data_IF_304668275628
#
_entry.id   IF_304668275628
#
_cell.length_a   1.000
_cell.length_b   1.000
_cell.length_c   1.000
_cell.angle_alpha   90.00
_cell.angle_beta   90.00
_cell.angle_gamma   90.00
#
_symmetry.space_group_name_H-M   'P 1'
#
loop_
_entity.id
_entity.type
_entity.pdbx_description
1 polymer ?
#
# COMPACT_ATOMS: atom_id res chain seq x y z
N UNK A 1 12.96 39.50 -48.56
CA UNK A 1 13.44 38.78 -47.45
C UNK A 1 12.77 38.81 -46.72
N UNK A 2 12.60 38.22 -45.81
CA UNK A 2 11.37 37.93 -44.68
C UNK A 2 11.50 37.14 -43.69
N UNK A 3 12.57 37.39 -42.78
CA UNK A 3 12.92 36.55 -41.45
C UNK A 3 11.55 36.46 -40.53
N UNK A 4 11.44 35.12 -40.49
CA UNK A 4 10.74 34.44 -40.17
C UNK A 4 11.08 33.88 -39.14
N UNK A 5 10.77 34.41 -37.45
CA UNK A 5 11.31 34.48 -36.08
C UNK A 5 10.67 33.38 -36.01
N UNK A 6 11.33 32.11 -35.21
CA UNK A 6 10.25 31.18 -34.63
C UNK A 6 10.57 31.54 -33.16
N UNK A 7 9.33 31.67 -32.64
CA UNK A 7 9.28 31.95 -30.74
C UNK A 7 9.09 30.51 -30.70
N UNK A 8 10.06 29.61 -30.03
CA UNK A 8 10.02 28.57 -29.55
C UNK A 8 9.42 28.67 -27.45
N UNK A 9 7.96 28.40 -27.74
CA UNK A 9 7.37 28.37 -26.67
C UNK A 9 7.85 27.35 -25.67
N UNK A 10 8.75 27.24 -24.83
CA UNK A 10 8.95 26.16 -23.87
C UNK A 10 8.06 26.15 -22.61
N UNK A 11 6.99 25.54 -22.88
CA UNK A 11 6.43 25.66 -21.68
C UNK A 11 6.52 24.50 -20.40
N UNK A 12 7.29 25.43 -19.59
CA UNK A 12 8.04 24.58 -18.24
C UNK A 12 6.73 24.69 -17.43
N UNK A 13 6.55 23.04 -17.10
CA UNK A 13 5.16 22.18 -16.18
C UNK A 13 5.87 22.45 -15.52
N UNK A 14 5.56 23.46 -14.59
CA UNK A 14 5.75 23.71 -12.85
C UNK A 14 5.01 22.79 -12.03
N UNK A 15 5.64 21.74 -12.00
CA UNK A 15 4.98 20.95 -11.32
C UNK A 15 5.11 21.30 -9.62
N UNK A 16 4.21 22.11 -8.97
CA UNK A 16 4.06 22.36 -7.89
C UNK A 16 3.70 21.29 -6.71
N UNK A 17 4.56 21.20 -6.50
CA UNK A 17 4.16 19.82 -4.98
C UNK A 17 3.69 20.66 -4.14
N UNK A 18 2.72 20.44 -3.90
CA UNK A 18 2.04 21.17 -2.72
C UNK A 18 2.47 20.16 -1.38
N UNK A 19 3.27 19.99 -1.11
CA UNK A 19 3.42 20.09 -0.01
C UNK A 19 2.20 20.95 1.35
N UNK A 20 1.23 20.51 1.46
CA UNK A 20 0.10 20.67 2.61
C UNK A 20 1.02 20.19 4.02
N UNK A 21 1.75 21.23 4.25
CA UNK A 21 2.00 20.71 5.95
C UNK A 21 0.65 21.18 6.99
N UNK A 22 -0.13 19.78 7.27
CA UNK A 22 -1.22 19.38 8.19
C UNK A 22 -0.32 20.37 9.62
N UNK A 23 -1.29 21.41 9.58
CA UNK A 23 -0.68 22.25 10.51
C UNK A 23 -1.56 21.37 11.67
N UNK A 24 -1.18 20.82 12.99
CA UNK A 24 -2.14 20.87 13.91
C UNK A 24 -2.35 22.21 14.72
N UNK A 25 -4.09 21.88 14.55
CA UNK A 25 -4.37 22.89 15.12
C UNK A 25 -4.50 22.50 16.40
N UNK A 26 -3.66 22.60 17.36
CA UNK A 26 -3.87 22.25 18.59
C UNK A 26 -4.88 23.50 19.43
N UNK A 27 -6.03 23.39 19.49
CA UNK A 27 -7.32 23.71 20.10
C UNK A 27 -6.93 23.21 21.83
N UNK A 28 -6.25 24.27 22.17
CA UNK A 28 -6.23 23.59 23.88
C UNK A 28 -7.58 23.89 24.26
N UNK A 29 -8.26 22.70 24.17
CA UNK A 29 -9.55 22.77 24.79
C UNK A 29 -10.05 21.20 25.49
N UNK A 30 -10.21 21.17 26.93
CA UNK A 30 -9.99 20.47 27.47
C UNK A 30 -11.23 19.13 26.75
N UNK A 31 -10.70 18.73 25.70
CA UNK A 31 -11.34 17.51 25.11
C UNK A 31 -10.46 16.54 25.09
N UNK A 32 -10.58 15.83 25.84
CA UNK A 32 -9.68 14.34 26.19
C UNK A 32 -9.52 13.40 25.26
N UNK A 33 -10.26 13.71 23.77
CA UNK A 33 -9.86 12.85 22.72
C UNK A 33 -9.45 13.80 21.56
N UNK A 34 -8.33 14.89 21.22
CA UNK A 34 -8.14 15.32 20.00
C UNK A 34 -8.53 15.13 19.02
N UNK A 35 -8.76 15.62 17.78
CA UNK A 35 -8.45 14.61 16.09
C UNK A 35 -6.77 14.64 16.13
N UNK A 36 -6.20 13.46 15.55
CA UNK A 36 -5.06 13.04 15.11
C UNK A 36 -4.85 12.93 13.55
N UNK A 37 -3.97 12.89 12.89
CA UNK A 37 -4.05 12.22 11.64
C UNK A 37 -2.09 11.83 11.16
N UNK A 38 -1.95 10.88 10.16
CA UNK A 38 -0.92 10.83 10.23
C UNK A 38 -0.56 10.07 8.47
N UNK A 39 0.31 10.22 7.89
CA UNK A 39 0.42 10.13 6.39
C UNK A 39 1.90 9.51 6.57
N UNK A 40 1.65 7.83 6.24
CA UNK A 40 2.77 7.13 6.39
C UNK A 40 3.20 6.61 4.90
N UNK A 41 3.80 6.56 3.96
CA UNK A 41 4.70 6.16 3.23
C UNK A 41 5.77 5.11 3.30
N UNK A 42 4.94 3.72 3.14
CA UNK A 42 5.53 2.54 3.95
C UNK A 42 6.65 2.16 2.86
N UNK A 43 6.63 2.17 1.76
CA UNK A 43 7.01 1.68 0.59
C UNK A 43 7.32 2.87 -0.59
N UNK A 44 7.82 3.64 -0.88
CA UNK A 44 8.54 4.01 -2.35
C UNK A 44 9.67 3.49 -2.77
N UNK A 45 9.86 2.38 -3.37
CA UNK A 45 10.62 1.42 -3.52
C UNK A 45 11.16 1.51 -5.45
N UNK A 46 12.12 1.09 -5.38
CA UNK A 46 12.47 0.42 -7.13
C UNK A 46 12.72 -0.68 -6.82
N UNK A 47 11.83 -2.01 -7.41
CA UNK A 47 12.05 -3.50 -7.72
C UNK A 47 13.23 -3.67 -9.29
N UNK A 48 13.96 -4.28 -8.71
CA UNK A 48 14.75 -5.04 -9.65
C UNK A 48 14.13 -6.30 -10.10
N UNK A 49 13.23 -5.61 -10.30
CA UNK A 49 12.35 -7.20 -11.23
C UNK A 49 12.27 -7.16 -12.61
N UNK A 50 11.79 -8.30 -13.66
CA UNK A 50 11.33 -8.22 -14.85
C UNK A 50 11.20 -7.03 -15.41
N UNK A 51 10.29 -6.39 -14.95
CA UNK A 51 9.46 -4.92 -15.53
C UNK A 51 10.15 -3.64 -15.09
N UNK A 52 11.37 -3.80 -13.89
CA UNK A 52 11.63 -2.62 -13.26
C UNK A 52 11.05 -1.70 -13.03
N UNK A 53 9.80 -2.07 -11.91
CA UNK A 53 9.06 -1.37 -11.39
C UNK A 53 9.54 -0.29 -10.17
N UNK A 54 8.32 0.95 -9.99
CA UNK A 54 8.48 1.54 -8.79
C UNK A 54 7.47 1.61 -8.46
N UNK A 55 7.46 0.94 -6.87
CA UNK A 55 5.82 0.59 -6.27
C UNK A 55 6.09 1.44 -5.36
N UNK A 56 4.83 1.47 -4.53
CA UNK A 56 4.65 2.09 -3.10
C UNK A 56 3.20 1.63 -2.98
N UNK A 57 3.48 1.77 -1.48
CA UNK A 57 2.62 1.51 -0.46
C UNK A 57 2.20 2.95 0.35
N UNK A 58 0.98 3.26 0.63
CA UNK A 58 0.91 4.47 1.86
C UNK A 58 -0.06 4.78 2.25
N UNK A 59 -0.23 4.93 3.82
CA UNK A 59 -1.43 5.04 4.15
C UNK A 59 -1.87 6.59 4.95
N UNK A 60 -3.21 6.98 4.99
CA UNK A 60 -3.33 8.48 5.72
C UNK A 60 -4.02 7.98 6.52
N UNK A 61 -4.17 8.35 7.91
CA UNK A 61 -5.42 8.25 8.78
C UNK A 61 -5.79 9.12 9.34
N UNK A 62 -6.99 9.79 9.59
CA UNK A 62 -7.42 11.23 10.38
C UNK A 62 -8.49 10.28 11.29
N UNK A 63 -8.76 10.78 12.65
CA UNK A 63 -9.39 10.41 13.51
C UNK A 63 -9.39 10.84 15.25
N UNK A 64 -10.03 10.40 16.01
CA UNK A 64 -9.98 10.05 17.41
C UNK A 64 -9.16 8.57 17.59
N UNK A 65 -9.22 8.20 19.04
CA UNK A 65 -8.49 7.42 19.32
C UNK A 65 -9.16 6.02 19.32
N UNK A 66 -10.65 6.34 19.47
CA UNK A 66 -11.31 5.00 19.26
C UNK A 66 -12.11 4.87 17.11
N UNK A 67 -11.81 6.05 16.85
CA UNK A 67 -12.56 5.83 15.47
C UNK A 67 -11.39 6.91 14.32
N UNK A 68 -11.24 6.08 13.33
CA UNK A 68 -10.68 6.82 12.51
C UNK A 68 -11.09 6.40 11.10
N UNK A 69 -10.55 7.19 10.22
CA UNK A 69 -11.07 7.42 8.94
C UNK A 69 -9.49 7.00 8.49
N UNK A 70 -9.12 5.71 7.41
CA UNK A 70 -7.92 5.66 6.93
C UNK A 70 -8.25 5.14 5.33
N UNK A 71 -7.06 5.66 4.92
CA UNK A 71 -7.08 5.72 3.26
C UNK A 71 -5.94 5.35 3.24
N UNK A 72 -5.80 3.53 2.38
CA UNK A 72 -4.54 2.84 1.76
C UNK A 72 -4.67 3.09 0.60
N UNK A 73 -3.38 3.64 0.37
CA UNK A 73 -3.25 2.97 -1.75
C UNK A 73 -1.52 2.37 -1.49
N UNK A 74 -1.63 1.05 -2.42
CA UNK A 74 -0.51 0.57 -2.86
C UNK A 74 -0.58 0.14 -4.71
N UNK A 75 0.19 0.56 -5.32
CA UNK A 75 0.80 -0.47 -6.51
C UNK A 75 1.92 -0.24 -6.88
N UNK A 76 2.04 -0.60 -8.57
CA UNK A 76 3.22 -0.40 -9.57
C UNK A 76 3.30 0.19 -10.48
N UNK A 77 4.10 0.72 -11.29
CA UNK A 77 4.03 1.12 -12.26
C UNK A 77 5.30 0.43 -12.64
N UNK A 78 4.88 -0.30 -13.55
CA UNK A 78 5.98 -1.55 -14.59
C UNK A 78 6.58 0.09 -15.75
N UNK A 79 7.57 0.02 -16.41
CA UNK A 79 8.50 0.96 -17.32
C UNK A 79 7.49 0.79 -18.39
N UNK A 80 7.18 2.16 -18.53
CA UNK A 80 6.41 2.25 -19.91
C UNK A 80 5.35 1.16 -19.78
N UNK A 81 4.28 0.89 -19.02
CA UNK A 81 3.03 0.28 -18.79
C UNK A 81 2.16 1.07 -18.24
N UNK A 82 0.83 0.77 -17.91
CA UNK A 82 0.04 1.29 -17.41
C UNK A 82 0.03 1.14 -16.07
N UNK A 83 -0.44 2.01 -14.60
CA UNK A 83 -0.19 1.86 -13.29
C UNK A 83 -0.86 0.91 -12.70
N UNK A 84 -0.55 0.01 -12.43
CA UNK A 84 -1.29 -1.20 -11.55
C UNK A 84 -1.74 -0.46 -10.13
N UNK A 85 -2.70 -0.31 -9.52
CA UNK A 85 -3.03 0.31 -7.93
C UNK A 85 -4.34 -0.17 -7.21
N UNK A 86 -3.95 -0.23 -5.93
CA UNK A 86 -5.24 -1.17 -4.48
C UNK A 86 -5.54 0.34 -4.10
N UNK A 87 -6.98 0.69 -3.93
CA UNK A 87 -7.07 1.72 -2.85
C UNK A 87 -8.00 1.62 -2.50
N UNK A 88 -7.73 1.53 -1.04
CA UNK A 88 -9.28 1.38 -0.09
C UNK A 88 -9.34 2.94 0.61
N UNK A 89 -10.58 3.05 0.94
CA UNK A 89 -11.21 4.42 1.75
C UNK A 89 -12.32 3.34 2.72
N UNK A 90 -11.59 3.40 4.52
CA UNK A 90 -12.28 2.73 5.55
C UNK A 90 -12.11 3.57 6.65
N UNK A 91 -13.44 3.20 7.16
CA UNK A 91 -13.60 3.41 8.65
C UNK A 91 -13.07 2.43 9.65
N UNK A 92 -12.63 2.62 10.13
CA UNK A 92 -11.92 1.96 11.54
C UNK A 92 -12.15 2.11 12.62
N UNK A 93 -12.74 1.24 13.55
CA UNK A 93 -13.09 1.04 15.09
C UNK A 93 -12.31 0.70 15.77
N UNK A 94 -11.91 0.84 16.75
CA UNK A 94 -11.41 0.11 17.74
C UNK A 94 -12.26 -0.92 19.24
N UNK A 95 -11.96 -2.42 18.56
CA UNK A 95 -13.07 -3.11 19.39
C UNK A 95 -12.60 -4.14 20.59
N UNK A 96 -11.46 -4.11 20.48
CA UNK A 96 -10.54 -4.33 21.62
C UNK A 96 -8.83 -3.73 21.99
N UNK A 97 -8.43 -4.09 23.18
CA UNK A 97 -6.94 -3.34 22.68
C UNK A 97 -5.92 -4.34 21.65
N UNK A 98 -5.25 -3.30 20.78
CA UNK A 98 -4.27 -3.36 19.76
C UNK A 98 -5.46 -3.96 18.42
N UNK A 99 -6.75 -4.11 18.57
CA UNK A 99 -7.58 -4.62 17.37
C UNK A 99 -8.42 -3.82 16.82
N UNK A 100 -8.58 -3.50 15.71
CA UNK A 100 -9.32 -2.57 15.01
C UNK A 100 -10.21 -3.47 14.31
N UNK A 101 -11.82 -3.08 13.71
CA UNK A 101 -12.69 -3.53 12.55
C UNK A 101 -12.84 -2.05 11.63
N UNK A 102 -12.69 -2.49 10.52
CA UNK A 102 -12.37 -1.59 9.53
C UNK A 102 -13.60 -1.86 8.36
N UNK A 103 -14.44 -0.94 8.12
CA UNK A 103 -15.78 -1.34 6.92
C UNK A 103 -15.35 -0.06 6.22
N UNK A 104 -15.67 -0.56 4.64
CA UNK A 104 -15.56 0.41 3.27
C UNK A 104 -15.62 0.13 2.18
N UNK A 105 -14.60 1.01 1.17
CA UNK A 105 -14.89 0.60 -0.08
C UNK A 105 -13.69 0.50 -0.83
N UNK A 106 -13.23 -0.86 -1.41
CA UNK A 106 -12.05 -0.60 -2.37
C UNK A 106 -12.73 -0.36 -4.30
N UNK A 107 -10.87 0.10 -4.51
CA UNK A 107 -11.06 0.15 -6.02
C UNK A 107 -9.58 -0.36 -6.31
N UNK A 108 -9.53 -1.19 -7.27
CA UNK A 108 -8.48 -1.95 -7.79
C UNK A 108 -9.11 -1.67 -9.44
N UNK A 109 -7.63 -1.24 -10.10
CA UNK A 109 -7.40 -0.70 -11.05
C UNK A 109 -5.77 -1.88 -11.73
N UNK A 110 -5.91 -2.24 -12.81
CA UNK A 110 -4.99 -3.06 -13.84
C UNK A 110 -4.80 -1.78 -14.51
N UNK A 111 -4.27 -2.72 -15.48
CA UNK A 111 -3.69 -1.92 -16.75
C UNK A 111 -5.08 -2.10 -17.76
N UNK A 112 -5.91 -3.13 -17.78
CA UNK A 112 -6.93 -3.98 -18.47
C UNK A 112 -8.53 -3.66 -17.96
N UNK A 113 -8.57 -3.34 -16.79
CA UNK A 113 -9.94 -3.36 -16.09
C UNK A 113 -10.06 -2.58 -14.49
N UNK A 114 -10.35 -2.38 -14.19
CA UNK A 114 -10.92 -2.07 -12.53
C UNK A 114 -11.74 -3.14 -11.78
N UNK A 115 -12.05 -3.28 -10.53
CA UNK A 115 -12.56 -3.82 -9.97
C UNK A 115 -13.14 -2.74 -8.30
N UNK A 116 -14.54 -2.60 -8.50
CA UNK A 116 -14.71 -2.08 -6.73
C UNK A 116 -15.47 -2.82 -5.78
N UNK A 117 -14.82 -3.06 -4.77
CA UNK A 117 -14.91 -3.91 -3.54
C UNK A 117 -15.89 -3.14 -2.41
N UNK A 118 -16.66 -3.64 -1.88
CA UNK A 118 -17.56 -3.98 -0.27
C UNK A 118 -16.02 -4.51 0.57
N UNK A 119 -15.57 -3.23 1.50
CA UNK A 119 -14.58 -4.21 2.23
C UNK A 119 -14.72 -4.11 3.73
N UNK A 120 -14.26 -5.12 4.60
CA UNK A 120 -14.48 -5.77 5.82
C UNK A 120 -13.22 -6.51 6.35
N UNK A 121 -12.75 -5.31 7.51
CA UNK A 121 -11.14 -6.24 7.43
C UNK A 121 -11.40 -6.05 9.42
N UNK A 122 -9.96 -7.06 9.45
CA UNK A 122 -9.48 -6.80 11.21
C UNK A 122 -8.13 -6.75 11.28
N UNK A 123 -7.74 -5.42 11.21
CA UNK A 123 -6.08 -5.14 11.77
C UNK A 123 -5.69 -5.27 13.30
N UNK A 124 -4.75 -5.17 13.55
CA UNK A 124 -4.41 -5.09 14.44
C UNK A 124 -2.93 -5.80 15.06
N UNK A 125 -2.62 -5.83 16.20
CA UNK A 125 -1.36 -6.51 17.07
C UNK A 125 -1.65 -7.93 17.23
N UNK A 126 -0.71 -8.88 16.67
CA UNK A 126 -1.35 -10.57 17.21
C UNK A 126 -0.17 -10.82 17.82
N UNK A 127 -0.37 -11.67 18.81
CA UNK A 127 0.75 -12.16 19.86
C UNK A 127 2.02 -12.16 19.18
N UNK A 128 3.19 -12.18 20.09
CA UNK A 128 4.54 -11.95 19.66
C UNK A 128 4.74 -10.26 18.51
N UNK A 129 3.77 -9.61 18.68
CA UNK A 129 4.05 -8.41 17.84
C UNK A 129 3.89 -8.64 16.61
N UNK A 130 3.67 -9.32 16.10
CA UNK A 130 3.00 -8.82 14.56
C UNK A 130 2.08 -8.43 14.20
N UNK A 131 2.27 -7.26 13.79
CA UNK A 131 1.30 -6.83 12.98
C UNK A 131 0.35 -7.15 12.16
N UNK A 132 -0.94 -7.51 12.05
CA UNK A 132 -1.81 -8.24 11.06
C UNK A 132 -2.95 -7.44 10.57
N UNK A 133 -3.09 -7.79 9.54
CA UNK A 133 -4.18 -7.28 8.57
C UNK A 133 -5.01 -8.21 7.68
N UNK A 134 -6.76 -8.91 8.03
CA UNK A 134 -6.95 -9.15 7.22
C UNK A 134 -8.39 -9.13 7.03
N UNK A 135 -8.65 -8.57 5.47
CA UNK A 135 -9.63 -8.31 4.65
C UNK A 135 -10.37 -9.25 3.69
N UNK A 136 -11.86 -9.24 4.16
CA UNK A 136 -12.78 -9.74 3.22
C UNK A 136 -13.36 -8.74 1.90
N UNK A 137 -13.38 -8.97 0.77
CA UNK A 137 -13.55 -8.18 -0.11
C UNK A 137 -15.00 -8.68 -0.88
N UNK A 138 -15.85 -8.25 -1.34
CA UNK A 138 -17.30 -8.08 -2.12
C UNK A 138 -17.03 -7.23 -3.10
N UNK A 139 -16.64 -8.16 -4.25
CA UNK A 139 -16.94 -7.42 -5.27
C UNK A 139 -18.42 -7.17 -5.82
N UNK A 140 -18.27 -5.62 -6.95
CA UNK A 140 -19.68 -5.59 -7.50
C UNK A 140 -20.18 -6.89 -8.38
N UNK A 141 -19.05 -7.48 -8.89
CA UNK A 141 -19.92 -9.03 -9.81
C UNK A 141 -20.10 -9.79 -9.10
N UNK A 142 -20.42 -9.44 -7.75
CA UNK A 142 -20.06 -11.22 -6.53
C UNK A 142 -19.40 -11.79 -6.63
N UNK A 143 -17.74 -11.41 -6.80
CA UNK A 143 -16.69 -12.34 -6.64
C UNK A 143 -16.46 -11.92 -5.28
N UNK A 144 -16.08 -12.98 -4.02
CA UNK A 144 -15.57 -12.42 -2.78
C UNK A 144 -13.82 -12.39 -3.10
N UNK A 145 -13.31 -11.85 -2.41
CA UNK A 145 -11.65 -12.01 -1.84
C UNK A 145 -11.61 -11.86 -0.83
N UNK A 146 -10.06 -12.37 0.03
CA UNK A 146 -9.65 -12.28 1.13
C UNK A 146 -8.27 -12.06 0.76
N UNK A 147 -7.93 -11.38 1.53
CA UNK A 147 -6.70 -10.76 1.40
C UNK A 147 -6.02 -10.56 3.24
N UNK A 148 -4.66 -11.26 3.36
CA UNK A 148 -4.53 -11.58 5.06
C UNK A 148 -2.52 -10.76 4.56
N UNK A 149 -2.05 -10.28 5.56
CA UNK A 149 -1.08 -9.92 5.46
C UNK A 149 -0.05 -9.54 6.99
N UNK A 150 0.73 -10.14 7.25
CA UNK A 150 1.23 -10.24 8.21
C UNK A 150 2.65 -9.52 8.22
N UNK A 151 3.52 -8.62 9.26
CA UNK A 151 4.29 -8.40 9.31
C UNK A 151 5.08 -8.02 10.77
N UNK A 152 6.39 -7.97 10.88
CA UNK A 152 7.14 -8.17 12.18
C UNK A 152 8.40 -7.02 12.17
N UNK A 153 8.72 -6.47 13.19
CA UNK A 153 9.80 -5.64 13.53
C UNK A 153 10.59 -6.10 13.83
N UNK A 154 12.01 -6.99 13.55
CA UNK A 154 12.93 -7.38 14.25
C UNK A 154 14.04 -6.47 14.49
N UNK A 155 14.15 -5.57 15.56
CA UNK A 155 15.22 -4.45 16.17
C UNK A 155 16.65 -5.41 16.36
N UNK A 156 17.63 -4.90 15.49
CA UNK A 156 19.07 -5.30 15.25
C UNK A 156 19.29 -4.36 16.56
N UNK A 157 19.14 -3.42 16.32
CA UNK A 157 20.21 -2.24 16.82
C UNK A 157 18.87 -1.23 17.40
N UNK A 158 18.70 -0.38 17.41
CA UNK A 158 17.82 1.09 18.00
C UNK A 158 17.30 1.83 16.27
N UNK A 159 18.47 1.43 15.43
CA UNK A 159 17.88 2.22 14.34
C UNK A 159 18.43 1.04 12.61
N UNK A 160 18.50 -0.24 13.16
CA UNK A 160 18.70 -0.96 12.41
C UNK A 160 17.42 -2.11 12.25
N UNK A 161 16.25 -2.19 11.57
CA UNK A 161 15.67 -3.07 11.94
C UNK A 161 15.17 -3.86 10.61
N UNK A 162 15.03 -5.24 10.90
CA UNK A 162 14.62 -5.97 9.99
C UNK A 162 13.15 -6.35 9.87
N UNK A 163 12.65 -5.98 8.54
CA UNK A 163 10.72 -6.37 8.54
C UNK A 163 10.79 -7.12 7.61
N UNK A 164 10.76 -8.55 8.27
CA UNK A 164 9.93 -9.51 7.21
C UNK A 164 8.22 -9.55 7.16
N UNK A 165 7.86 -9.41 6.06
CA UNK A 165 6.19 -9.30 5.80
C UNK A 165 5.95 -10.88 5.01
N UNK A 166 4.73 -11.36 4.82
CA UNK A 166 3.93 -11.64 4.16
C UNK A 166 2.44 -11.41 3.80
N UNK A 167 1.94 -11.63 2.41
CA UNK A 167 0.95 -11.36 2.47
C UNK A 167 0.24 -12.84 1.27
N UNK A 168 -0.98 -12.93 1.45
CA UNK A 168 -1.88 -13.96 0.57
C UNK A 168 -2.63 -13.26 0.26
N UNK A 169 -3.31 -13.51 -1.38
CA UNK A 169 -4.60 -13.29 -1.97
C UNK A 169 -5.48 -14.64 -2.21
N UNK A 170 -6.91 -14.35 -2.08
CA UNK A 170 -7.62 -15.48 -2.57
C UNK A 170 -8.79 -15.17 -3.20
N UNK A 171 -9.28 -15.14 -4.12
CA UNK A 171 -10.52 -15.15 -4.71
C UNK A 171 -11.46 -16.17 -4.80
N UNK A 172 -12.73 -15.66 -5.06
CA UNK A 172 -14.09 -17.14 -5.00
C UNK A 172 -14.55 -17.55 -6.41
N UNK A 173 -13.93 -16.34 -7.49
CA UNK A 173 -14.11 -16.50 -8.78
C UNK A 173 -13.35 -16.13 -9.85
N UNK A 174 -13.03 -16.69 -11.00
CA UNK A 174 -12.47 -15.65 -12.08
C UNK A 174 -12.20 -14.88 -12.58
N UNK A 175 -11.57 -13.50 -12.65
CA UNK A 175 -11.88 -12.46 -13.05
C UNK A 175 -10.16 -12.51 -14.29
N UNK A 176 -10.74 -12.88 -15.22
CA UNK A 176 -9.57 -12.91 -16.47
C UNK A 176 -8.84 -11.51 -16.72
N UNK A 177 -9.91 -10.67 -16.74
CA UNK A 177 -9.21 -8.74 -17.16
C UNK A 177 -8.49 -8.57 -15.85
N UNK A 178 -8.80 -9.13 -15.02
CA UNK A 178 -8.12 -7.91 -13.53
C UNK A 178 -7.22 -8.78 -13.13
N UNK A 179 -6.47 -10.27 -13.80
CA UNK A 179 -5.87 -11.15 -13.91
C UNK A 179 -5.90 -12.08 -12.85
N UNK A 180 -7.13 -12.22 -11.94
CA UNK A 180 -7.33 -12.82 -11.07
C UNK A 180 -7.92 -14.34 -11.00
N UNK A 181 -7.82 -15.31 -10.68
CA UNK A 181 -7.87 -16.47 -10.88
C UNK A 181 -8.33 -17.28 -9.53
N UNK A 182 -9.64 -18.04 -9.33
CA UNK A 182 -10.46 -18.59 -8.16
C UNK A 182 -9.52 -19.58 -7.38
N UNK A 183 -9.65 -19.78 -6.10
CA UNK A 183 -8.47 -20.14 -5.45
C UNK A 183 -7.37 -18.82 -4.73
N UNK A 184 -6.66 -19.63 -4.24
CA UNK A 184 -5.22 -19.43 -3.50
C UNK A 184 -4.62 -18.20 -5.19
N UNK A 185 -4.45 -16.94 -4.89
CA UNK A 185 -4.31 -16.21 -6.55
C UNK A 185 -2.71 -15.72 -6.10
N UNK A 186 -2.34 -15.05 -4.99
CA UNK A 186 -1.18 -14.86 -4.69
C UNK A 186 -0.23 -14.62 -3.43
N UNK A 187 0.97 -15.24 -3.41
CA UNK A 187 1.59 -15.19 -2.02
C UNK A 187 2.79 -14.08 -2.24
N UNK A 188 2.72 -13.01 -1.66
CA UNK A 188 4.08 -12.31 -1.44
C UNK A 188 4.62 -12.59 -0.59
N UNK A 189 6.04 -12.60 -0.21
CA UNK A 189 6.90 -12.81 0.88
C UNK A 189 7.81 -11.80 0.64
N UNK A 190 8.18 -10.57 1.63
CA UNK A 190 8.88 -9.88 1.48
C UNK A 190 10.31 -9.49 3.01
N UNK A 191 10.88 -8.87 2.76
CA UNK A 191 12.13 -8.85 3.80
C UNK A 191 13.06 -7.56 3.56
N UNK A 192 13.20 -7.00 4.05
CA UNK A 192 13.16 -5.66 3.99
C UNK A 192 14.19 -5.24 5.41
N UNK A 193 15.38 -4.77 4.98
CA UNK A 193 16.53 -4.41 6.17
C UNK A 193 16.42 -2.50 5.97
N UNK A 194 15.98 -1.83 7.04
CA UNK A 194 15.68 -0.40 6.97
C UNK A 194 16.73 0.03 8.27
N UNK A 195 17.25 1.45 7.55
CA UNK A 195 18.23 1.96 8.90
C UNK A 195 17.55 3.55 9.09
N UNK A 196 16.74 3.32 10.41
CA UNK A 196 16.21 4.98 10.59
C UNK A 196 17.52 5.86 11.11
N UNK A 197 17.83 6.41 9.67
CA UNK A 197 18.53 8.16 9.82
C UNK A 197 18.26 8.91 10.70
N UNK A 198 16.63 9.36 10.78
CA UNK A 198 15.66 9.86 11.65
C UNK A 198 14.41 9.06 12.07
N UNK A 199 13.89 8.76 12.88
CA UNK A 199 12.35 8.16 13.17
C UNK A 199 11.75 8.42 11.56
N UNK A 200 11.41 9.61 11.33
CA UNK A 200 10.49 10.22 10.24
C UNK A 200 11.01 9.63 8.94
N UNK A 201 12.37 9.11 8.71
CA UNK A 201 12.98 8.66 7.27
C UNK A 201 14.20 7.35 7.62
N UNK A 202 13.80 6.54 6.94
CA UNK A 202 14.44 5.35 6.89
C UNK A 202 14.48 4.84 5.71
N UNK A 203 16.18 4.81 4.97
CA UNK A 203 16.37 4.04 3.61
C UNK A 203 16.53 2.64 3.87
N UNK A 204 15.84 1.84 2.95
CA UNK A 204 16.07 0.07 2.95
C UNK A 204 16.64 -0.60 1.80
N UNK A 205 17.13 -1.68 2.01
CA UNK A 205 16.76 -2.50 1.07
C UNK A 205 16.26 -3.98 1.59
N UNK A 206 15.85 -4.58 0.40
CA UNK A 206 15.26 -5.97 0.71
C UNK A 206 15.59 -6.94 -0.62
N UNK A 207 15.07 -7.96 -0.21
CA UNK A 207 14.47 -8.84 -0.88
C UNK A 207 12.69 -9.35 -0.96
N UNK A 208 12.29 -9.17 -2.09
CA UNK A 208 10.86 -9.90 -2.03
C UNK A 208 10.69 -10.78 -3.00
N UNK A 209 9.86 -11.93 -3.27
CA UNK A 209 9.39 -12.80 -3.73
C UNK A 209 8.08 -13.16 -3.76
N UNK A 210 7.72 -12.98 -5.26
CA UNK A 210 5.81 -13.20 -5.42
C UNK A 210 5.69 -14.40 -6.43
N UNK A 211 4.50 -15.04 -6.28
CA UNK A 211 4.06 -16.39 -7.19
C UNK A 211 2.53 -16.13 -7.17
N UNK A 212 2.74 -16.67 -8.28
CA UNK A 212 1.20 -16.38 -8.22
C UNK A 212 0.99 -18.50 -8.34
N UNK A 213 -0.52 -18.64 -7.81
CA UNK A 213 -0.94 -19.80 -7.72
C UNK A 213 -2.59 -20.18 -8.88
N UNK A 214 -2.38 -21.29 -8.77
CA UNK A 214 -4.43 -21.79 -9.33
C UNK A 214 -4.58 -21.45 -10.70
N UNK A 215 -5.62 -20.90 -10.61
CA UNK A 215 -6.29 -20.22 -11.84
C UNK A 215 -5.60 -19.13 -12.46
N UNK A 216 -5.15 -18.47 -11.09
CA UNK A 216 -4.21 -17.37 -11.47
C UNK A 216 -2.82 -17.04 -12.21
N UNK A 217 -2.03 -18.39 -11.40
CA UNK A 217 -1.15 -18.81 -12.52
C UNK A 217 -1.29 -19.23 -14.11
N UNK A 218 -2.13 -19.87 -14.20
CA UNK A 218 -2.23 -19.78 -15.10
C UNK A 218 -3.29 -18.88 -16.45
N UNK A 219 -3.92 -17.85 -16.07
CA UNK A 219 -4.13 -16.39 -16.13
C UNK A 219 -2.88 -15.13 -16.51
N UNK A 220 -2.08 -15.42 -15.81
CA UNK A 220 -0.77 -14.43 -15.44
C UNK A 220 0.33 -14.98 -14.49
N UNK A 221 1.33 -15.70 -15.26
CA UNK A 221 2.59 -16.41 -14.56
C UNK A 221 3.37 -15.63 -13.30
N UNK A 222 3.30 -15.44 -12.81
CA UNK A 222 4.49 -14.85 -11.71
C UNK A 222 5.40 -15.93 -10.98
N UNK A 223 6.61 -15.73 -10.98
CA UNK A 223 7.01 -16.55 -9.81
C UNK A 223 8.66 -16.08 -10.12
N UNK A 224 8.77 -15.19 -9.14
CA UNK A 224 10.06 -14.04 -8.88
C UNK A 224 10.64 -13.70 -7.65
N UNK A 225 11.44 -13.74 -7.64
CA UNK A 225 12.39 -13.09 -6.78
C UNK A 225 12.93 -12.07 -7.17
N UNK A 226 13.14 -10.78 -6.51
CA UNK A 226 14.12 -9.57 -6.97
C UNK A 226 14.31 -8.86 -5.59
N UNK A 227 15.63 -8.21 -5.66
CA UNK A 227 16.30 -6.98 -4.96
C UNK A 227 15.44 -5.89 -5.14
N UNK A 228 15.25 -4.85 -3.76
CA UNK A 228 14.41 -3.81 -3.23
C UNK A 228 15.39 -2.69 -3.63
N UNK A 229 15.10 -1.60 -3.31
CA UNK A 229 15.49 -0.21 -2.75
C UNK A 229 14.84 0.45 -2.22
N UNK A 230 14.86 1.41 -1.79
CA UNK A 230 13.07 2.33 -0.95
C UNK A 230 13.90 3.53 0.37
N UNK A 231 12.25 3.70 0.67
CA UNK A 231 12.60 4.33 1.78
C UNK A 231 11.58 4.68 2.53
N UNK A 232 11.33 4.41 3.36
CA UNK A 232 10.04 4.76 4.42
C UNK A 232 9.77 6.27 5.13
N UNK A 233 8.91 6.76 5.10
CA UNK A 233 8.96 8.19 5.69
C UNK A 233 6.72 8.43 6.33
N UNK A 234 7.34 9.06 7.31
CA UNK A 234 6.27 9.67 7.77
C UNK A 234 5.63 10.97 8.35
N UNK A 235 4.44 11.40 8.57
CA UNK A 235 4.76 12.88 9.08
C UNK A 235 3.33 12.76 9.71
#
# INVERSE_FOLDING_TARGET
MKNIIKTTITRTLKTTLLLTTVATISHAGMSDDPLRGMLTIDQLEYQDNSEKNIAWNTNFWLGKDLNKLYFYTEGEKPKGESVGSENQLVYSRAIAPFWDIQYGVGYDKTATDSQTWGVIALQGLAPYFFETRGALLVGDDGNLGLRLEAEYEALFTQKLILTPSVSFDAYSKDNVSMGLGKGLSNITARMRLRYEIRREFAPYVGLEWSKNFGNTADISFLDEGYAVTGFRVWF
#
